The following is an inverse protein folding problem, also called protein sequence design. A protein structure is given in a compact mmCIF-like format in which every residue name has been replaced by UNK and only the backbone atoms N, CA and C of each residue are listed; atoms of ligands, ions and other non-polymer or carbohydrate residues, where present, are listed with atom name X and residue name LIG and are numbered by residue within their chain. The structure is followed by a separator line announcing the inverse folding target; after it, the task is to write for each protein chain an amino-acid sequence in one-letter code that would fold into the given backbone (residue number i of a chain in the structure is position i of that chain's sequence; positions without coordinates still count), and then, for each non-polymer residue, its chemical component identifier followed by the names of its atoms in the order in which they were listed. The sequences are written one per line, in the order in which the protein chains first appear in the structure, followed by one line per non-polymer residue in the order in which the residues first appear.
data_IF_982568465816
#
_entry.id   IF_982568465816
#
_cell.length_a   1.000
_cell.length_b   1.000
_cell.length_c   1.000
_cell.angle_alpha   90.00
_cell.angle_beta   90.00
_cell.angle_gamma   90.00
#
_symmetry.space_group_name_H-M   'P 1'
#
loop_
_entity.id
_entity.type
_entity.pdbx_description
1 polymer ?
#
# COMPACT_ATOMS: atom_id res chain seq x y z
N UNK A 1 -18.90 -14.65 43.86
CA UNK A 1 -19.05 -14.74 41.82
C UNK A 1 -19.26 -13.92 41.38
N UNK A 2 -20.60 -12.85 41.39
CA UNK A 2 -20.42 -11.72 40.99
C UNK A 2 -19.64 -10.45 41.24
N UNK A 3 -19.09 -10.14 42.22
CA UNK A 3 -18.22 -9.25 42.38
C UNK A 3 -17.14 -9.63 41.20
N UNK A 4 -16.28 -10.81 41.58
CA UNK A 4 -15.15 -11.06 40.70
C UNK A 4 -15.50 -10.88 38.71
N UNK A 5 -17.06 -11.53 38.57
CA UNK A 5 -16.95 -11.20 37.19
C UNK A 5 -16.79 -9.80 36.54
N UNK A 6 -17.72 -9.14 37.59
CA UNK A 6 -17.71 -7.78 37.68
C UNK A 6 -16.40 -6.85 37.61
N UNK A 7 -15.81 -7.38 38.15
CA UNK A 7 -13.95 -6.37 38.26
C UNK A 7 -12.96 -6.95 37.39
N UNK A 8 -13.22 -8.51 36.87
CA UNK A 8 -12.93 -8.57 35.75
C UNK A 8 -13.09 -7.95 33.93
N UNK A 9 -14.73 -7.91 34.40
CA UNK A 9 -15.33 -7.64 32.94
C UNK A 9 -14.58 -5.98 33.11
N UNK A 10 -14.64 -5.16 34.28
CA UNK A 10 -13.63 -3.87 34.39
C UNK A 10 -12.97 -3.62 33.31
N UNK A 11 -11.88 -4.59 34.27
CA UNK A 11 -10.53 -4.87 33.61
C UNK A 11 -10.29 -4.59 32.24
N UNK A 12 -11.35 -5.46 31.99
CA UNK A 12 -10.93 -5.73 29.90
C UNK A 12 -11.45 -4.57 29.21
N UNK A 13 -12.89 -4.02 29.92
CA UNK A 13 -13.12 -3.21 29.37
C UNK A 13 -12.00 -1.64 29.42
N UNK A 14 -11.72 -1.49 30.52
CA UNK A 14 -10.26 -0.83 30.92
C UNK A 14 -9.13 -0.95 29.56
N UNK A 15 -9.03 -1.90 29.77
CA UNK A 15 -7.46 -2.16 28.44
C UNK A 15 -8.19 -1.96 27.02
N UNK A 16 -9.94 -2.09 26.82
CA UNK A 16 -9.90 -2.10 25.47
C UNK A 16 -9.93 -0.43 24.80
N UNK A 17 -10.45 0.68 26.13
CA UNK A 17 -10.80 1.69 25.87
C UNK A 17 -8.98 2.04 25.80
N UNK A 18 -8.01 1.87 26.73
CA UNK A 18 -6.69 1.95 26.15
C UNK A 18 -6.49 2.13 25.14
N UNK A 19 -6.14 0.46 24.34
CA UNK A 19 -5.95 0.26 23.17
C UNK A 19 -6.28 0.84 22.11
N UNK A 20 -7.99 1.34 22.11
CA UNK A 20 -8.53 2.04 21.52
C UNK A 20 -8.25 4.29 20.77
N UNK A 21 -7.63 4.28 22.13
CA UNK A 21 -6.91 5.29 22.60
C UNK A 21 -5.77 5.49 22.18
N UNK A 22 -4.86 4.60 22.50
CA UNK A 22 -3.74 4.17 21.78
C UNK A 22 -3.54 4.11 20.26
N UNK A 23 -4.18 3.46 19.70
CA UNK A 23 -4.45 3.65 18.44
C UNK A 23 -4.76 4.66 18.09
N UNK A 24 -5.65 5.50 18.26
CA UNK A 24 -6.33 6.71 17.64
C UNK A 24 -5.19 7.89 17.86
N UNK A 25 -4.53 7.62 18.97
CA UNK A 25 -3.94 8.63 19.52
C UNK A 25 -2.65 8.82 18.10
N UNK A 26 -2.20 7.69 17.85
CA UNK A 26 -0.99 7.03 16.94
C UNK A 26 -1.41 7.39 15.53
N UNK A 27 -2.79 7.59 14.90
CA UNK A 27 -3.44 8.29 13.90
C UNK A 27 -3.33 9.88 13.75
N UNK A 28 -3.15 10.33 15.22
CA UNK A 28 -3.00 11.93 14.91
C UNK A 28 -1.66 12.20 15.10
N UNK A 29 -0.85 11.50 15.85
CA UNK A 29 0.82 11.96 16.16
C UNK A 29 1.22 12.16 14.78
N UNK A 30 2.24 13.37 14.52
CA UNK A 30 3.28 13.20 13.19
C UNK A 30 4.12 12.07 13.10
N UNK A 31 3.92 10.97 13.63
CA UNK A 31 4.86 9.97 13.77
C UNK A 31 3.74 8.94 13.34
N UNK A 32 2.54 8.66 13.28
CA UNK A 32 1.30 8.04 12.47
C UNK A 32 1.33 8.27 11.18
N UNK A 33 1.14 10.31 10.82
CA UNK A 33 1.17 10.25 9.58
C UNK A 33 2.19 10.72 8.57
N UNK A 34 3.48 10.36 9.08
CA UNK A 34 5.21 9.90 8.61
C UNK A 34 5.04 8.54 7.97
N UNK A 35 4.03 7.31 8.94
CA UNK A 35 4.56 6.22 8.63
C UNK A 35 3.08 6.17 7.31
N UNK A 36 2.17 6.84 7.26
CA UNK A 36 0.95 6.77 6.49
C UNK A 36 1.29 7.42 4.85
N UNK A 37 2.11 8.42 5.11
CA UNK A 37 2.62 8.92 3.89
C UNK A 37 4.06 8.49 3.34
N UNK A 38 4.95 7.42 4.28
CA UNK A 38 5.66 6.49 3.66
C UNK A 38 5.46 5.52 2.81
N UNK A 39 3.95 5.10 2.98
CA UNK A 39 3.46 4.01 2.44
C UNK A 39 2.93 4.28 1.82
N UNK A 40 1.66 5.17 1.52
CA UNK A 40 1.27 6.02 0.43
C UNK A 40 2.34 6.02 -0.59
N UNK A 41 3.61 7.17 -0.61
CA UNK A 41 4.38 7.12 -0.96
C UNK A 41 4.95 5.81 -1.89
N UNK A 42 5.22 4.79 -1.02
CA UNK A 42 5.83 3.40 -1.52
C UNK A 42 4.46 3.23 -2.70
N UNK A 43 3.52 2.94 -2.54
CA UNK A 43 2.02 2.80 -3.12
C UNK A 43 2.22 3.62 -4.48
N UNK A 44 2.27 4.93 -4.81
CA UNK A 44 2.34 5.87 -5.35
C UNK A 44 3.51 4.84 -6.67
N UNK A 45 4.72 5.34 -5.93
CA UNK A 45 5.66 5.34 -6.75
C UNK A 45 5.78 3.38 -7.43
N UNK A 46 5.32 2.64 -6.74
CA UNK A 46 4.86 1.26 -7.54
C UNK A 46 3.76 1.31 -8.30
N UNK A 47 3.01 2.36 -8.39
CA UNK A 47 1.69 2.44 -9.07
C UNK A 47 2.21 3.27 -10.40
N UNK A 48 3.19 3.94 -10.44
CA UNK A 48 3.75 5.07 -11.06
C UNK A 48 4.70 3.96 -12.27
N UNK A 49 5.47 3.52 -11.60
CA UNK A 49 6.36 1.95 -12.58
C UNK A 49 5.57 0.98 -13.23
N UNK A 50 4.45 0.74 -12.83
CA UNK A 50 3.85 -0.46 -13.56
C UNK A 50 3.11 0.23 -14.39
N UNK A 51 2.90 2.09 -14.76
CA UNK A 51 2.22 2.70 -15.40
C UNK A 51 2.91 3.05 -16.53
N UNK A 52 2.25 2.43 -17.99
CA UNK A 52 3.05 2.47 -19.19
C UNK A 52 2.21 3.67 -19.72
N UNK A 53 3.29 5.05 -20.17
CA UNK A 53 2.59 6.10 -20.51
C UNK A 53 1.37 6.68 -21.56
N UNK A 54 1.65 5.26 -22.51
CA UNK A 54 0.41 5.11 -23.46
C UNK A 54 -0.55 4.02 -22.78
N UNK A 55 -0.30 2.84 -23.03
CA UNK A 55 -1.27 1.89 -22.90
C UNK A 55 -2.06 2.22 -21.28
N UNK A 56 -1.41 3.02 -20.23
CA UNK A 56 -2.09 3.24 -19.19
C UNK A 56 -1.60 1.69 -18.39
N UNK A 57 -2.30 1.30 -17.17
CA UNK A 57 -1.79 0.14 -15.92
C UNK A 57 -1.20 -0.89 -16.27
N UNK A 58 -0.14 -1.19 -16.29
CA UNK A 58 0.36 -2.33 -16.36
C UNK A 58 0.49 -3.79 -15.05
N UNK A 59 0.60 -5.14 -15.54
CA UNK A 59 0.63 -5.69 -14.51
C UNK A 59 1.69 -6.18 -14.44
N UNK A 60 3.05 -6.11 -13.37
CA UNK A 60 3.88 -6.44 -13.08
C UNK A 60 4.73 -7.78 -13.51
N UNK A 61 4.10 -8.49 -13.79
CA UNK A 61 4.24 -10.00 -14.46
C UNK A 61 4.24 -10.22 -16.20
N UNK A 62 3.63 -8.54 -16.58
CA UNK A 62 3.54 -9.14 -17.88
C UNK A 62 4.60 -7.54 -18.19
N UNK A 63 5.24 -6.72 -17.47
CA UNK A 63 6.45 -6.04 -17.76
C UNK A 63 7.53 -6.71 -18.42
N UNK A 64 7.94 -6.69 -19.61
CA UNK A 64 9.32 -6.78 -20.52
C UNK A 64 10.61 -6.00 -19.78
N UNK A 65 11.53 -6.95 -19.54
CA UNK A 65 12.83 -6.15 -19.24
C UNK A 65 13.46 -5.77 -20.10
N UNK A 66 14.17 -4.64 -20.58
CA UNK A 66 15.21 -4.36 -21.57
C UNK A 66 16.39 -4.91 -21.40
N UNK A 67 17.04 -4.88 -21.97
CA UNK A 67 18.84 -4.90 -22.02
C UNK A 67 19.47 -4.18 -20.94
N UNK A 68 19.03 -2.86 -21.22
CA UNK A 68 19.37 -1.70 -19.86
C UNK A 68 18.73 -1.75 -18.72
N UNK A 69 17.88 -3.02 -18.09
CA UNK A 69 17.57 -3.27 -16.84
C UNK A 69 16.31 -2.50 -16.52
N UNK A 70 15.85 -1.40 -17.54
CA UNK A 70 14.62 -0.79 -17.54
C UNK A 70 13.06 -1.73 -17.81
N UNK A 71 11.73 -2.05 -17.17
CA UNK A 71 10.79 -2.13 -17.38
C UNK A 71 10.15 -1.16 -18.93
N UNK A 72 9.48 -2.49 -19.49
CA UNK A 72 8.79 -1.83 -20.27
C UNK A 72 7.61 -2.74 -20.24
N UNK A 73 6.31 -2.24 -21.04
CA UNK A 73 5.74 -2.41 -21.08
C UNK A 73 5.16 -3.51 -22.49
N UNK A 74 4.24 -4.49 -22.10
CA UNK A 74 4.29 -5.40 -23.63
C UNK A 74 3.76 -5.21 -24.75
N UNK A 75 2.74 -4.17 -24.84
CA UNK A 75 2.22 -3.63 -25.66
C UNK A 75 3.27 -3.03 -26.55
N UNK A 76 4.14 -1.78 -25.57
CA UNK A 76 5.17 -1.34 -26.32
C UNK A 76 6.38 -1.91 -26.90
N UNK A 77 6.52 -2.87 -25.93
CA UNK A 77 7.72 -3.82 -27.02
C UNK A 77 7.37 -4.68 -28.26
N UNK A 78 6.08 -5.18 -27.96
CA UNK A 78 5.47 -5.33 -29.76
C UNK A 78 5.46 -4.67 -31.00
N UNK A 79 5.08 -3.36 -30.05
CA UNK A 79 5.28 -2.21 -31.28
C UNK A 79 6.26 -2.29 -31.67
N UNK A 80 7.34 -1.67 -30.86
CA UNK A 80 8.60 -1.54 -31.30
C UNK A 80 9.17 -2.83 -32.03
N UNK A 81 9.26 -4.24 -32.14
CA UNK A 81 9.51 -5.23 -32.42
C UNK A 81 8.95 -5.71 -33.71
N UNK A 82 7.18 -5.44 -33.82
CA UNK A 82 6.50 -5.81 -34.59
C UNK A 82 6.30 -4.09 -35.68
N UNK A 83 6.22 -2.89 -35.66
CA UNK A 83 6.29 -1.68 -36.13
C UNK A 83 4.50 -1.68 -36.27
N UNK A 84 3.84 -2.19 -35.94
CA UNK A 84 2.25 -1.83 -35.91
C UNK A 84 1.95 -0.92 -34.36
N UNK A 85 1.17 -0.12 -34.42
CA UNK A 85 1.09 0.97 -33.56
C UNK A 85 -0.91 1.30 -33.75
N UNK A 86 -1.12 0.54 -32.60
CA UNK A 86 -3.05 0.33 -32.72
C UNK A 86 -3.37 1.71 -32.01
#
# INVERSE_FOLDING_TARGET
MNAIMLESALFIALLAVFGALFVTALGFTPFGRRIRQTANRKRIDRQADLTCPIHGLQREADLVRLPTGEPLCSHCYKEAVHGHID
#
